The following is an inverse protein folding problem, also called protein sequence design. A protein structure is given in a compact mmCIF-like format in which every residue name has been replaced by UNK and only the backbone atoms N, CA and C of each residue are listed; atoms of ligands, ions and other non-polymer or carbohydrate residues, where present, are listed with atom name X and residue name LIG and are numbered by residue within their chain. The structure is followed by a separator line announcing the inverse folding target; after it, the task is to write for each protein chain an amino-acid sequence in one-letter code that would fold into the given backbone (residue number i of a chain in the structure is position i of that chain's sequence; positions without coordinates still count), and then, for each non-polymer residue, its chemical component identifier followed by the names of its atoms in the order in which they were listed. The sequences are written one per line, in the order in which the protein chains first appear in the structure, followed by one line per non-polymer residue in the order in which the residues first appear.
data_IF_769304711931
#
_entry.id   IF_769304711931
#
_cell.length_a   1.000
_cell.length_b   1.000
_cell.length_c   1.000
_cell.angle_alpha   90.00
_cell.angle_beta   90.00
_cell.angle_gamma   90.00
#
_symmetry.space_group_name_H-M   'P 1'
#
loop_
_entity.id
_entity.type
_entity.pdbx_description
1 polymer ?
#
# COMPACT_ATOMS: atom_id res chain seq x y z
N UNK A 1 0.38 -19.57 -4.67
CA UNK A 1 -0.33 -19.43 -5.46
C UNK A 1 -1.71 -18.90 -5.21
N UNK A 2 -2.38 -20.44 -5.50
CA UNK A 2 -3.85 -20.93 -5.52
C UNK A 2 -5.00 -20.09 -4.44
N UNK A 3 -3.99 -19.84 -3.40
CA UNK A 3 -4.52 -19.76 -1.86
C UNK A 3 -5.44 -18.22 -2.46
N UNK A 4 -4.51 -17.53 -2.57
CA UNK A 4 -5.00 -15.90 -2.99
C UNK A 4 -6.10 -15.76 -3.83
N UNK A 5 -5.86 -16.43 -5.13
CA UNK A 5 -6.98 -16.59 -6.19
C UNK A 5 -8.35 -17.06 -5.80
N UNK A 6 -8.61 -18.19 -4.61
CA UNK A 6 -9.73 -18.76 -4.08
C UNK A 6 -10.26 -17.24 -3.39
N UNK A 7 -9.97 -16.64 -3.12
CA UNK A 7 -10.37 -15.52 -2.23
C UNK A 7 -11.29 -13.98 -3.52
N UNK A 8 -11.91 -13.65 -3.17
CA UNK A 8 -13.11 -12.41 -3.76
C UNK A 8 -11.97 -10.94 -3.56
N UNK A 9 -10.90 -10.98 -2.68
CA UNK A 9 -10.04 -10.01 -2.16
C UNK A 9 -8.83 -10.24 -3.36
N UNK A 10 -8.32 -11.79 -2.88
CA UNK A 10 -7.19 -11.79 -3.75
C UNK A 10 -7.88 -12.26 -5.71
N UNK A 11 -8.95 -12.36 -5.99
CA UNK A 11 -9.00 -11.96 -7.39
C UNK A 11 -9.00 -10.56 -7.73
N UNK A 12 -9.47 -9.78 -6.82
CA UNK A 12 -9.63 -8.25 -7.75
C UNK A 12 -7.91 -7.86 -7.54
N UNK A 13 -7.36 -8.16 -6.62
CA UNK A 13 -6.27 -7.67 -6.34
C UNK A 13 -5.31 -8.13 -7.92
N UNK A 14 -4.95 -9.41 -7.94
CA UNK A 14 -4.24 -9.63 -9.11
C UNK A 14 -5.16 -9.45 -10.59
N UNK A 15 -6.29 -9.18 -11.20
CA UNK A 15 -6.87 -8.82 -12.01
C UNK A 15 -6.47 -6.83 -12.24
N UNK A 16 -6.47 -6.24 -11.29
CA UNK A 16 -6.07 -4.99 -11.15
C UNK A 16 -4.42 -4.96 -11.33
N UNK A 17 -3.73 -5.54 -10.82
CA UNK A 17 -2.26 -5.51 -11.00
C UNK A 17 -2.18 -6.24 -12.51
N UNK A 18 -2.39 -7.26 -12.58
CA UNK A 18 -2.35 -7.97 -14.01
C UNK A 18 -2.82 -6.96 -15.10
N UNK A 19 -3.97 -6.25 -15.31
CA UNK A 19 -4.57 -5.10 -15.99
C UNK A 19 -3.17 -3.71 -15.85
N UNK A 20 -2.90 -3.57 -15.37
CA UNK A 20 -1.49 -2.67 -14.64
C UNK A 20 -0.27 -2.45 -15.20
N UNK A 21 -0.89 -3.76 -15.31
CA UNK A 21 1.51 -4.33 -16.07
C UNK A 21 1.01 -4.59 -17.41
N UNK A 22 -0.05 -5.28 -17.98
CA UNK A 22 -0.58 -5.08 -19.36
C UNK A 22 -0.47 -3.82 -19.62
N UNK A 23 -1.17 -2.82 -19.24
CA UNK A 23 -1.33 -1.28 -19.48
C UNK A 23 -0.01 -0.65 -20.04
N UNK A 24 1.29 -1.06 -19.32
CA UNK A 24 2.37 -0.38 -19.01
C UNK A 24 3.37 -1.57 -20.28
N UNK A 25 2.70 -2.16 -20.66
CA UNK A 25 3.53 -3.20 -21.81
C UNK A 25 4.68 -4.01 -21.08
N UNK A 26 4.37 -4.39 -20.06
CA UNK A 26 5.55 -5.14 -18.93
C UNK A 26 5.03 -6.35 -18.51
N UNK A 27 6.28 -6.79 -17.54
CA UNK A 27 6.14 -7.50 -17.07
C UNK A 27 6.21 -7.43 -15.76
N UNK A 28 5.24 -7.87 -14.71
CA UNK A 28 5.76 -7.33 -13.12
C UNK A 28 7.25 -8.29 -12.98
N UNK A 29 8.51 -8.28 -12.39
CA UNK A 29 9.15 -8.99 -11.96
C UNK A 29 8.94 -9.04 -10.54
N UNK A 30 9.54 -10.19 -10.27
CA UNK A 30 9.20 -10.43 -8.73
C UNK A 30 10.56 -11.08 -8.00
N UNK A 31 11.21 -10.51 -7.15
CA UNK A 31 12.44 -11.00 -6.56
C UNK A 31 12.14 -11.76 -5.15
N UNK A 32 12.69 -13.10 -4.51
CA UNK A 32 12.43 -13.88 -3.77
C UNK A 32 13.90 -13.41 -3.14
N UNK A 33 14.49 -12.54 -1.78
CA UNK A 33 15.22 -12.50 -1.42
C UNK A 33 15.01 -12.05 0.55
N UNK A 34 16.26 -11.60 0.98
CA UNK A 34 16.08 -11.57 2.40
C UNK A 34 15.87 -9.67 2.58
N UNK A 35 14.84 -9.47 3.26
CA UNK A 35 14.41 -8.41 3.42
C UNK A 35 14.38 -7.97 4.66
N UNK A 36 14.99 -8.52 5.64
CA UNK A 36 15.00 -7.96 7.01
C UNK A 36 13.98 -8.17 7.89
N UNK A 37 13.11 -7.17 8.50
CA UNK A 37 12.29 -7.03 9.08
C UNK A 37 10.86 -6.93 8.30
N UNK A 38 11.29 -6.55 7.09
CA UNK A 38 9.97 -6.76 5.85
C UNK A 38 9.54 -7.63 5.17
N UNK A 39 8.17 -8.15 4.91
CA UNK A 39 7.89 -9.51 4.11
C UNK A 39 7.65 -9.17 2.45
N UNK A 40 7.34 -7.83 2.32
CA UNK A 40 7.06 -7.84 1.08
C UNK A 40 7.50 -5.89 0.61
N UNK A 41 7.89 -5.58 -0.94
CA UNK A 41 8.35 -4.37 -1.25
C UNK A 41 8.01 -4.35 -2.70
N UNK A 42 6.90 -3.45 -3.10
CA UNK A 42 6.95 -2.95 -4.74
C UNK A 42 7.42 -1.60 -4.56
N UNK A 43 8.94 -1.92 -5.25
CA UNK A 43 9.72 -0.58 -5.27
C UNK A 43 9.39 0.23 -6.40
N UNK A 44 8.38 1.30 -6.60
CA UNK A 44 7.56 2.08 -7.87
C UNK A 44 8.59 2.53 -8.70
N UNK A 45 10.03 3.22 -8.10
CA UNK A 45 10.96 3.55 -8.78
C UNK A 45 11.16 2.86 -9.80
N UNK A 46 11.12 1.30 -9.38
CA UNK A 46 12.01 0.66 -10.59
C UNK A 46 11.11 -0.57 -11.03
N UNK A 47 9.79 -0.32 -10.44
CA UNK A 47 8.48 -1.52 -11.64
C UNK A 47 8.83 -3.02 -10.91
N UNK A 48 9.63 -3.02 -9.65
CA UNK A 48 9.98 -4.78 -8.96
C UNK A 48 9.19 -4.61 -7.51
N UNK A 49 8.47 -6.05 -7.74
CA UNK A 49 8.26 -6.78 -6.70
C UNK A 49 9.43 -7.46 -5.64
N UNK A 50 9.45 -7.58 -4.57
CA UNK A 50 10.60 -8.33 -3.79
C UNK A 50 9.57 -9.13 -2.47
N UNK A 51 9.63 -10.41 -2.48
CA UNK A 51 8.91 -10.83 -1.04
C UNK A 51 10.35 -11.55 -0.64
N UNK A 52 9.99 -11.38 0.56
CA UNK A 52 10.44 -11.81 1.95
C UNK A 52 11.35 -13.68 1.83
N UNK A 53 11.59 -14.26 1.46
CA UNK A 53 12.55 -15.51 1.53
C UNK A 53 11.87 -16.98 2.91
N UNK A 54 11.66 -16.26 3.29
CA UNK A 54 10.91 -16.81 5.11
C UNK A 54 9.32 -16.76 4.49
N UNK A 55 8.79 -16.51 3.77
CA UNK A 55 7.38 -16.37 3.21
C UNK A 55 7.18 -17.58 2.76
N UNK A 56 8.14 -18.38 2.14
CA UNK A 56 8.10 -19.78 1.09
C UNK A 56 8.05 -21.13 1.70
N UNK A 57 8.43 -21.04 3.56
CA UNK A 57 8.81 -21.77 4.15
C UNK A 57 7.05 -22.98 4.30
N UNK A 58 7.06 -23.99 4.51
CA UNK A 58 6.12 -24.27 4.80
C UNK A 58 4.97 -24.03 5.50
N UNK A 59 3.99 -24.13 5.67
CA UNK A 59 2.95 -23.57 7.04
C UNK A 59 2.71 -22.22 6.57
N UNK A 60 3.59 -20.99 5.74
CA UNK A 60 3.42 -19.85 5.54
C UNK A 60 2.82 -19.42 5.00
N UNK A 61 1.57 -20.38 3.58
CA UNK A 61 0.62 -19.98 2.55
C UNK A 61 0.09 -18.91 2.50
N UNK A 62 -0.62 -18.59 3.80
CA UNK A 62 -1.93 -17.64 4.10
C UNK A 62 -0.79 -16.24 4.21
N UNK A 63 0.47 -16.15 5.11
CA UNK A 63 1.26 -15.07 5.24
C UNK A 63 1.84 -14.22 3.40
N UNK A 64 1.92 -15.40 2.80
CA UNK A 64 2.48 -15.44 1.18
C UNK A 64 1.21 -15.10 0.79
N UNK A 65 -0.01 -15.29 1.09
CA UNK A 65 -0.84 -14.78 -0.13
C UNK A 65 -1.12 -13.41 0.60
N UNK A 66 -1.29 -12.94 2.25
CA UNK A 66 -1.43 -11.43 2.29
C UNK A 66 -0.50 -10.97 1.71
N UNK A 67 0.86 -10.59 2.00
CA UNK A 67 1.64 -10.28 1.61
C UNK A 67 1.92 -10.05 0.03
N UNK A 68 1.50 -10.90 -0.69
CA UNK A 68 1.49 -10.88 -1.81
C UNK A 68 0.13 -10.24 -2.61
N UNK A 69 -0.97 -9.85 -1.72
CA UNK A 69 -2.12 -9.07 -2.35
C UNK A 69 -1.78 -7.92 -2.00
N UNK A 70 -1.18 -7.62 -0.29
CA UNK A 70 -0.50 -5.90 -0.24
C UNK A 70 0.29 -5.47 -1.28
N UNK A 71 1.33 -6.00 -1.56
CA UNK A 71 2.32 -5.69 -2.89
C UNK A 71 1.44 -5.48 -4.56
N UNK A 72 0.63 -6.40 -4.62
CA UNK A 72 -0.24 -6.58 -5.96
C UNK A 72 -1.25 -4.98 -6.18
N UNK A 73 -1.75 -4.61 -4.91
CA UNK A 73 -2.54 -3.50 -4.60
C UNK A 73 -1.65 -2.33 -4.94
N UNK A 74 -0.47 -2.23 -4.34
CA UNK A 74 0.77 -1.07 -4.45
C UNK A 74 0.95 -1.10 -6.15
N UNK A 75 0.96 -1.96 -6.95
CA UNK A 75 1.30 -2.05 -8.27
C UNK A 75 -0.27 -1.45 -9.03
N UNK A 76 -1.00 -1.64 -8.44
CA UNK A 76 -2.52 -0.99 -9.08
C UNK A 76 -2.72 0.11 -9.13
N UNK A 77 -2.37 0.56 -7.50
CA UNK A 77 -2.62 1.99 -6.70
C UNK A 77 -1.49 2.90 -7.53
N UNK A 78 -0.10 2.66 -7.81
CA UNK A 78 0.98 3.24 -8.55
C UNK A 78 0.59 3.67 -10.19
N UNK A 79 -0.07 2.53 -10.44
CA UNK A 79 -1.01 2.70 -12.27
C UNK A 79 -2.01 3.44 -12.27
N UNK A 80 -2.85 3.81 -11.49
CA UNK A 80 -3.90 4.56 -11.13
C UNK A 80 -3.25 6.08 -11.00
N UNK A 81 -1.99 6.26 -10.87
CA UNK A 81 -1.28 7.98 -10.82
C UNK A 81 -1.72 8.28 -9.44
N UNK A 82 -2.26 7.68 -8.32
CA UNK A 82 -2.38 8.29 -7.21
C UNK A 82 -1.03 8.70 -6.26
N UNK A 83 -0.72 9.76 -5.68
CA UNK A 83 0.36 10.19 -5.15
C UNK A 83 1.50 8.91 -4.39
N UNK A 84 2.16 8.47 -4.55
CA UNK A 84 3.53 6.98 -4.24
C UNK A 84 3.39 7.16 -2.65
N UNK A 85 3.39 7.89 -2.10
CA UNK A 85 3.42 8.01 -0.67
C UNK A 85 2.68 8.40 0.47
N UNK A 86 1.35 8.35 -0.31
CA UNK A 86 -0.06 8.70 0.15
C UNK A 86 -0.16 7.85 1.57
N UNK A 87 -0.12 7.87 2.89
CA UNK A 87 -0.83 7.04 3.43
C UNK A 87 -1.55 6.00 3.57
N UNK A 88 -2.67 6.64 2.76
CA UNK A 88 -4.35 5.87 2.28
C UNK A 88 -3.77 4.85 1.30
N UNK A 89 -2.50 4.64 0.89
CA UNK A 89 -1.86 3.67 -0.08
C UNK A 89 -1.85 2.15 1.02
N UNK A 90 -1.26 2.86 2.22
CA UNK A 90 -0.92 1.81 2.96
C UNK A 90 -2.18 0.96 3.62
N UNK A 91 -2.89 2.25 4.54
CA UNK A 91 -4.73 1.55 5.33
C UNK A 91 -4.97 0.54 3.86
N UNK A 92 -5.11 1.05 3.15
CA UNK A 92 -5.79 -0.01 2.00
C UNK A 92 -5.68 -1.02 2.16
N UNK A 93 -4.28 -1.15 1.56
CA UNK A 93 -3.52 -2.34 1.34
C UNK A 93 -3.60 -3.38 2.59
N UNK A 94 -3.34 -2.55 4.10
CA UNK A 94 -3.46 -3.51 5.15
C UNK A 94 -4.67 -4.07 5.19
N UNK A 95 -5.97 -3.05 4.79
CA UNK A 95 -7.47 -3.57 4.90
C UNK A 95 -7.59 -4.73 4.14
N UNK A 96 -7.07 -4.47 2.81
CA UNK A 96 -7.46 -5.69 1.94
C UNK A 96 -6.37 -7.32 2.67
N UNK A 97 -5.39 -7.00 3.28
CA UNK A 97 -4.31 -7.72 3.67
C UNK A 97 -5.56 -8.58 4.36
N UNK A 98 -6.53 -7.79 5.89
CA UNK A 98 -7.25 -8.67 6.35
C UNK A 98 -8.67 -9.46 6.42
N UNK A 99 -9.01 -8.60 4.86
CA UNK A 99 -9.81 -9.04 3.77
C UNK A 99 -9.91 -10.34 4.04
N UNK A 100 -8.53 -10.31 3.18
CA UNK A 100 -8.21 -11.95 2.57
C UNK A 100 -7.75 -12.71 3.51
N UNK A 101 -7.40 -12.55 4.86
CA UNK A 101 -6.95 -12.97 5.70
C UNK A 101 -8.71 -14.11 6.43
N UNK A 102 -9.25 -12.84 6.75
CA UNK A 102 -11.27 -13.56 7.24
C UNK A 102 -11.71 -14.29 6.02
N UNK A 103 -11.29 -14.43 4.49
CA UNK A 103 -12.19 -14.92 3.81
C UNK A 103 -11.21 -16.55 3.75
N UNK A 104 -10.20 -16.75 4.04
CA UNK A 104 -9.63 -17.82 3.76
C UNK A 104 -10.35 -18.61 5.53
N UNK A 105 -10.58 -17.64 6.51
CA UNK A 105 -11.10 -18.02 7.48
C UNK A 105 -10.09 -18.94 8.72
N UNK A 106 -8.55 -17.25 8.09
CA UNK A 106 -7.43 -17.37 9.36
C UNK A 106 -7.26 -16.04 10.22
N UNK A 107 -6.76 -16.29 11.17
CA UNK A 107 -6.38 -14.92 11.89
C UNK A 107 -5.18 -14.68 11.21
N UNK A 108 -4.59 -13.62 11.87
CA UNK A 108 -2.93 -13.18 11.33
C UNK A 108 -2.67 -13.85 12.12
N UNK A 109 -1.05 -14.73 12.46
CA UNK A 109 0.00 -14.47 13.17
C UNK A 109 0.25 -14.08 14.54
N UNK A 110 0.46 -14.33 15.66
CA UNK A 110 0.52 -12.73 16.76
C UNK A 110 1.80 -12.27 16.29
N UNK A 111 3.33 -12.48 16.14
CA UNK A 111 4.25 -12.20 15.64
C UNK A 111 3.95 -11.28 13.81
N UNK A 112 3.00 -10.93 13.23
CA UNK A 112 3.13 -10.52 12.01
C UNK A 112 2.36 -8.96 12.35
N UNK A 113 3.11 -7.87 11.31
CA UNK A 113 2.17 -6.95 11.28
C UNK A 113 0.74 -6.96 11.19
N UNK A 114 0.03 -7.93 10.60
CA UNK A 114 -0.99 -8.14 10.05
C UNK A 114 -1.90 -8.41 11.51
N UNK A 115 -1.32 -9.26 12.48
CA UNK A 115 -2.16 -8.81 13.80
C UNK A 115 -1.93 -7.81 14.32
N UNK A 116 -1.37 -6.92 14.41
CA UNK A 116 -0.84 -5.77 15.53
C UNK A 116 -1.62 -4.79 14.31
N UNK A 117 -2.27 -4.83 12.91
CA UNK A 117 -3.00 -4.16 12.18
C UNK A 117 -4.64 -4.70 12.82
N UNK A 118 -4.69 -5.66 12.43
CA UNK A 118 -5.82 -6.60 13.36
C UNK A 118 -6.10 -5.93 14.48
N UNK A 119 -5.53 -5.89 15.42
CA UNK A 119 -5.49 -5.97 17.17
C UNK A 119 -5.72 -3.87 17.14
N UNK A 120 -5.09 -3.05 16.47
CA UNK A 120 -5.16 -1.72 16.11
C UNK A 120 -7.29 -1.38 15.52
N UNK A 121 -7.14 -2.32 14.70
CA UNK A 121 -8.34 -2.00 14.19
C UNK A 121 -9.78 -2.08 14.91
N UNK A 122 -9.59 -3.61 15.97
CA UNK A 122 -10.60 -3.30 16.92
C UNK A 122 -10.48 -2.04 18.07
N UNK A 123 -9.75 -1.64 18.03
CA UNK A 123 -9.41 0.08 19.02
C UNK A 123 -10.14 0.77 18.48
N UNK A 124 -10.68 0.63 17.12
CA UNK A 124 -11.03 2.20 16.19
C UNK A 124 -10.66 2.52 14.89
N UNK A 125 -11.13 3.29 14.20
CA UNK A 125 -10.05 3.85 13.14
C UNK A 125 -8.65 4.47 13.45
N UNK A 126 -8.64 5.59 14.38
CA UNK A 126 -7.88 5.88 15.20
C UNK A 126 -6.30 5.29 15.13
N UNK A 127 -6.79 4.00 15.80
CA UNK A 127 -5.18 3.53 16.28
C UNK A 127 -4.90 2.77 15.29
N UNK A 128 -5.84 2.58 14.36
CA UNK A 128 -5.18 1.65 13.51
C UNK A 128 -4.33 2.62 12.02
N UNK A 129 -4.79 3.75 12.16
CA UNK A 129 -4.01 4.81 11.25
C UNK A 129 -2.52 5.00 12.09
N UNK A 130 -2.87 5.20 13.44
CA UNK A 130 -1.42 5.44 13.98
C UNK A 130 -0.26 4.49 14.09
N UNK A 131 -0.95 3.18 14.19
CA UNK A 131 -0.29 2.64 14.09
C UNK A 131 0.42 2.48 12.28
N UNK A 132 -0.44 2.51 11.67
CA UNK A 132 0.60 2.49 10.20
C UNK A 132 0.89 3.69 9.77
N UNK A 133 0.83 4.77 10.50
CA UNK A 133 1.41 6.06 10.32
C UNK A 133 2.97 6.07 10.92
N UNK A 134 3.09 5.01 11.90
CA UNK A 134 4.32 4.92 12.78
C UNK A 134 5.14 3.87 11.70
N UNK A 135 4.34 2.93 10.92
CA UNK A 135 5.39 2.10 10.09
C UNK A 135 6.29 2.85 8.84
N UNK A 136 5.38 3.90 8.12
CA UNK A 136 5.43 4.80 7.37
C UNK A 136 5.74 6.07 7.41
N UNK A 137 6.82 6.51 8.15
CA UNK A 137 6.87 7.54 8.62
C UNK A 137 6.74 9.07 7.50
N UNK A 138 6.48 10.38 7.79
CA UNK A 138 6.33 10.86 6.96
C UNK A 138 5.90 10.84 5.98
N UNK A 139 5.40 9.98 5.35
CA UNK A 139 3.86 9.67 4.27
C UNK A 139 2.99 10.46 4.52
N UNK A 140 2.31 11.79 3.72
CA UNK A 140 1.36 12.64 3.71
C UNK A 140 0.07 12.07 3.90
N UNK A 141 -1.14 12.42 4.64
CA UNK A 141 -2.43 11.47 4.46
C UNK A 141 -3.42 13.19 4.35
N UNK A 142 -4.61 13.16 3.21
CA UNK A 142 -5.61 13.65 3.37
C UNK A 142 -6.49 13.05 4.47
N UNK A 143 -6.36 11.90 5.26
CA UNK A 143 -6.81 11.79 6.36
C UNK A 143 -7.25 12.50 7.59
N UNK A 144 -5.83 13.28 7.98
CA UNK A 144 -5.76 14.50 8.87
C UNK A 144 -5.87 15.87 7.88
N UNK A 145 -5.39 15.90 7.06
CA UNK A 145 -4.65 16.94 6.45
C UNK A 145 -5.34 17.42 5.54
N UNK A 146 -4.95 18.99 4.80
CA UNK A 146 -5.89 19.63 3.43
C UNK A 146 -5.13 19.07 2.69
N UNK A 147 -5.68 19.08 1.35
CA UNK A 147 -5.03 18.50 -0.14
C UNK A 147 -3.63 20.03 -0.16
N UNK A 148 -3.60 20.57 0.34
CA UNK A 148 -2.60 21.90 0.21
C UNK A 148 -1.43 21.73 1.32
N UNK A 149 -1.50 20.89 2.65
CA UNK A 149 -0.83 20.46 3.18
C UNK A 149 -0.34 19.13 2.76
N UNK A 150 -0.87 18.41 2.19
CA UNK A 150 0.03 17.38 1.11
C UNK A 150 0.71 17.67 0.24
N UNK A 151 0.35 18.75 -0.97
CA UNK A 151 1.13 19.46 -1.83
C UNK A 151 2.50 19.73 -0.79
N UNK A 152 2.55 20.88 -0.03
CA UNK A 152 3.20 21.67 1.07
C UNK A 152 4.63 19.98 1.00
N UNK A 153 3.51 19.36 2.01
CA UNK A 153 4.93 18.28 2.58
C UNK A 153 5.54 17.66 1.37
N UNK A 154 5.05 16.91 0.01
CA UNK A 154 5.92 16.46 -1.08
C UNK A 154 6.28 17.86 -1.83
N UNK A 155 6.41 19.15 -1.76
CA UNK A 155 7.16 19.98 -2.35
C UNK A 155 8.76 19.76 -1.44
N UNK A 156 8.73 19.51 0.21
CA UNK A 156 9.87 19.58 0.93
C UNK A 156 10.41 18.43 0.50
N UNK A 157 10.24 17.44 0.47
CA UNK A 157 10.49 16.14 -0.05
C UNK A 157 10.86 15.86 -1.52
N UNK A 158 10.41 17.16 -2.14
CA UNK A 158 10.94 17.28 -3.74
C UNK A 158 12.41 17.59 -3.25
N UNK A 159 12.61 18.66 -2.78
CA UNK A 159 13.57 19.48 -2.23
C UNK A 159 14.38 18.72 -1.33
N UNK A 160 13.97 17.95 -0.41
CA UNK A 160 15.52 17.04 0.27
C UNK A 160 15.77 16.01 -0.96
N UNK A 161 14.95 15.56 -2.16
CA UNK A 161 15.28 14.49 -2.81
C UNK A 161 15.97 15.27 -3.59
N UNK A 162 15.71 16.16 -4.13
CA UNK A 162 16.94 16.97 -5.06
C UNK A 162 18.35 17.62 -4.59
N UNK A 163 17.99 17.78 -3.17
CA UNK A 163 19.01 17.95 -2.59
C UNK A 163 20.35 16.50 -2.64
N UNK A 164 19.80 15.04 -2.23
CA UNK A 164 20.21 13.72 -2.97
C UNK A 164 21.25 13.92 -3.67
N UNK A 165 22.45 13.47 -3.97
CA UNK A 165 23.26 13.13 -4.86
C UNK A 165 23.17 11.62 -5.43
N UNK A 166 22.10 10.74 -5.23
CA UNK A 166 22.07 9.56 -5.64
C UNK A 166 21.35 9.22 -6.88
N UNK A 167 21.55 7.86 -7.66
CA UNK A 167 20.68 7.48 -8.55
C UNK A 167 19.50 7.61 -8.02
N UNK A 168 18.80 7.35 -7.28
CA UNK A 168 17.70 6.75 -6.27
C UNK A 168 17.48 7.95 -5.87
N UNK A 169 17.46 9.11 -5.35
CA UNK A 169 17.38 10.76 -5.13
C UNK A 169 17.05 11.11 -6.42
N UNK A 170 17.28 10.94 -7.78
CA UNK A 170 16.68 11.59 -8.80
C UNK A 170 16.29 10.88 -9.34
N UNK A 171 15.96 9.46 -8.70
CA UNK A 171 14.37 9.20 -9.42
C UNK A 171 13.39 9.64 -8.71
N UNK A 172 13.47 9.41 -7.14
CA UNK A 172 12.33 9.73 -6.42
C UNK A 172 11.81 11.16 -6.45
N UNK A 173 13.02 12.43 -6.78
CA UNK A 173 12.32 13.44 -6.97
C UNK A 173 11.51 13.60 -8.61
N UNK A 174 11.92 12.49 -9.16
CA UNK A 174 10.92 12.87 -10.73
C UNK A 174 9.62 12.11 -10.13
N UNK A 175 9.55 11.53 -9.34
CA UNK A 175 8.72 10.49 -8.78
C UNK A 175 7.57 11.47 -8.26
N UNK A 176 7.88 12.46 -7.46
CA UNK A 176 7.13 12.99 -6.43
C UNK A 176 6.63 14.51 -7.48
N UNK A 177 7.75 15.19 -8.66
CA UNK A 177 7.39 15.60 -9.49
C UNK A 177 6.27 15.68 -10.24
N UNK A 178 5.88 14.55 -10.70
CA UNK A 178 4.84 13.90 -11.27
C UNK A 178 4.08 13.84 -10.35
N UNK A 179 4.04 13.57 -9.18
CA UNK A 179 3.03 13.35 -8.34
C UNK A 179 2.15 14.70 -8.16
N UNK A 180 3.25 16.03 -7.73
CA UNK A 180 2.63 17.07 -7.53
C UNK A 180 2.22 17.63 -9.06
N UNK A 181 2.86 17.31 -10.12
CA UNK A 181 1.88 17.60 -11.26
C UNK A 181 0.85 17.52 -11.55
N UNK A 182 0.15 16.03 -11.44
CA UNK A 182 -1.05 15.21 -11.15
C UNK A 182 -1.95 16.29 -10.17
N UNK A 183 -1.07 16.17 -8.72
CA UNK A 183 -2.14 16.97 -8.12
C UNK A 183 -2.73 18.18 -8.09
N UNK A 184 -1.71 19.35 -9.01
CA UNK A 184 -2.41 20.31 -9.07
C UNK A 184 -3.56 20.66 -10.35
N UNK A 185 -3.82 19.61 -11.35
CA UNK A 185 -4.41 19.60 -11.65
C UNK A 185 -6.31 18.86 -11.04
N UNK A 186 -7.49 19.75 -11.60
CA UNK A 186 -8.80 19.59 -11.27
C UNK A 186 -9.17 17.86 -11.17
N UNK A 187 -8.51 17.13 -11.93
CA UNK A 187 -8.87 15.61 -12.26
C UNK A 187 -7.82 14.94 -10.91
N UNK A 188 -6.87 14.78 -10.99
CA UNK A 188 -5.80 14.96 -10.79
C UNK A 188 -6.15 14.78 -9.18
N UNK A 189 -6.35 16.20 -8.77
CA UNK A 189 -6.83 16.14 -7.12
C UNK A 189 -8.43 15.68 -7.14
N UNK A 190 -9.25 15.44 -7.85
CA UNK A 190 -10.11 15.16 -7.30
C UNK A 190 -10.63 13.64 -7.07
N UNK A 191 -9.83 12.67 -7.85
CA UNK A 191 -8.94 11.38 -8.23
C UNK A 191 -8.47 11.17 -6.63
N UNK A 192 -7.42 11.71 -6.35
CA UNK A 192 -7.38 11.61 -5.06
C UNK A 192 -8.10 11.73 -3.96
N UNK A 193 -8.82 13.12 -3.87
CA UNK A 193 -9.71 12.76 -2.95
C UNK A 193 -10.96 11.79 -3.10
N UNK A 194 -11.36 11.59 -4.13
CA UNK A 194 -12.10 10.36 -4.18
C UNK A 194 -11.54 9.10 -3.87
N UNK A 195 -10.16 8.92 -3.83
CA UNK A 195 -9.45 8.06 -3.21
C UNK A 195 -9.43 7.53 -1.30
N UNK A 196 -8.93 8.85 -1.05
CA UNK A 196 -9.16 8.82 -0.09
C UNK A 196 -10.23 8.96 0.69
N UNK A 197 -11.36 9.30 0.73
CA UNK A 197 -13.20 9.65 0.80
C UNK A 197 -12.90 7.69 0.98
N UNK A 198 -12.77 6.95 0.06
CA UNK A 198 -13.04 5.41 -0.39
C UNK A 198 -12.43 4.60 0.89
N UNK A 199 -11.25 5.01 1.03
CA UNK A 199 -10.10 4.18 2.08
C UNK A 199 -10.78 4.53 3.45
N UNK A 200 -11.10 5.91 3.60
CA UNK A 200 -12.00 5.99 4.81
C UNK A 200 -13.12 5.16 5.28
N UNK A 201 -13.83 5.31 4.28
CA UNK A 201 -15.08 4.27 4.54
C UNK A 201 -14.95 3.01 4.39
N UNK A 202 -14.37 2.58 3.96
CA UNK A 202 -13.61 1.15 3.95
C UNK A 202 -13.10 1.29 5.24
N UNK A 203 -11.88 1.79 6.22
CA UNK A 203 -11.84 1.95 7.43
C UNK A 203 -12.85 1.80 8.45
N UNK A 204 -14.09 2.61 8.39
CA UNK A 204 -14.85 2.66 9.13
C UNK A 204 -15.58 1.47 9.10
N UNK A 205 -16.14 1.03 8.06
CA UNK A 205 -16.75 0.12 7.88
C UNK A 205 -15.90 -1.18 8.56
N UNK A 206 -14.67 -1.69 8.40
CA UNK A 206 -13.99 -2.45 8.80
C UNK A 206 -13.86 -2.65 10.20
N UNK A 207 -13.58 -0.88 10.89
CA UNK A 207 -13.95 -0.79 12.37
C UNK A 207 -14.35 -1.54 12.70
N UNK A 208 -16.00 -1.13 12.65
CA UNK A 208 -17.36 -1.93 12.36
C UNK A 208 -17.35 -3.39 12.88
N UNK A 209 -16.79 -3.73 11.69
CA UNK A 209 -16.79 -5.35 11.89
C UNK A 209 -16.28 -5.65 12.79
N UNK A 210 -14.67 -5.21 13.34
CA UNK A 210 -13.60 -6.19 13.77
C UNK A 210 -13.96 -5.47 15.56
N UNK A 211 -14.75 -4.38 15.89
CA UNK A 211 -15.56 -4.13 16.94
C UNK A 211 -16.29 -4.83 17.61
N UNK A 212 -17.52 -5.48 16.89
CA UNK A 212 -18.96 -6.14 17.02
C UNK A 212 -18.12 -7.47 17.42
#
# INVERSE_FOLDING_TARGET
MNLARGTAVGRRAFDAAEKAVAASGGVLAVDVRDLGKNYGEYDYLDGRMSLHRALFAPGREGELAGTLVHELLHVAQHAAGLPSYALELEIEAHLQDLELMAELGLTPPPHTFARQALDALTKGPAAFVELISAAVPGSPCLGTDSLDDVIDQLEQDLEAARAGRSRRSAKLARAIEADLLSLRTKEGAAAYRGFSRRVRALLERRSSEAGG
#
